data_IF_686952001903
#
_entry.id   IF_686952001903
#
_cell.length_a   1.000
_cell.length_b   1.000
_cell.length_c   1.000
_cell.angle_alpha   90.00
_cell.angle_beta   90.00
_cell.angle_gamma   90.00
#
_symmetry.space_group_name_H-M   'P 1'
#
loop_
_entity.id
_entity.type
_entity.pdbx_description
1 polymer ?
#
# COMPACT_ATOMS: atom_id res chain seq x y z
N UNK A 1 -11.97 -12.88 21.97
CA UNK A 1 -11.20 -12.54 20.76
C UNK A 1 -11.72 -11.67 19.73
N UNK A 2 -11.46 -10.40 19.50
CA UNK A 2 -11.58 -9.71 18.32
C UNK A 2 -11.85 -10.13 16.75
N UNK A 3 -13.21 -10.04 16.17
CA UNK A 3 -12.84 -10.25 14.95
C UNK A 3 -13.05 -9.31 13.75
N UNK A 4 -11.92 -9.23 12.78
CA UNK A 4 -12.31 -8.39 11.89
C UNK A 4 -12.27 -8.45 10.56
N UNK A 5 -12.75 -7.80 9.66
CA UNK A 5 -13.01 -8.10 8.78
C UNK A 5 -12.28 -7.37 7.76
N UNK A 6 -11.46 -7.71 6.69
CA UNK A 6 -10.28 -7.24 5.46
C UNK A 6 -10.92 -6.71 4.70
N UNK A 7 -11.15 -6.31 4.09
CA UNK A 7 -11.53 -5.54 2.40
C UNK A 7 -9.80 -5.43 1.40
N UNK A 8 -9.53 -6.04 0.93
CA UNK A 8 -8.04 -6.16 -0.05
C UNK A 8 -6.80 -6.85 0.54
N UNK A 9 -7.61 -7.42 1.86
CA UNK A 9 -6.86 -8.94 2.73
C UNK A 9 -5.24 -9.66 1.54
N UNK A 10 -6.17 -9.80 0.24
CA UNK A 10 -5.06 -10.35 -0.63
C UNK A 10 -3.75 -10.02 -1.06
N UNK A 11 -3.72 -8.51 -1.32
CA UNK A 11 -3.04 -6.89 -1.31
C UNK A 11 -1.67 -7.39 -0.52
N UNK A 12 -0.52 -6.95 -1.35
CA UNK A 12 0.69 -5.91 -0.88
C UNK A 12 0.49 -5.82 1.09
N UNK A 13 -0.10 -4.89 1.43
CA UNK A 13 -0.32 -4.46 2.73
C UNK A 13 -1.57 -5.17 3.38
N UNK A 14 -2.42 -5.92 2.60
CA UNK A 14 -3.24 -6.84 2.85
C UNK A 14 -2.55 -8.18 4.03
N UNK A 15 -1.53 -8.70 3.22
CA UNK A 15 -1.01 -9.95 3.79
C UNK A 15 -0.36 -9.75 4.91
N UNK A 16 0.73 -8.75 5.25
CA UNK A 16 1.91 -8.34 6.20
C UNK A 16 0.63 -8.12 7.26
N UNK A 17 -0.94 -7.16 7.34
CA UNK A 17 -1.18 -7.07 8.58
C UNK A 17 -2.23 -8.66 8.49
N UNK A 18 -2.54 -9.82 8.07
CA UNK A 18 -3.07 -10.34 8.60
C UNK A 18 -2.40 -11.47 8.86
N UNK A 19 -0.77 -11.75 8.87
CA UNK A 19 0.29 -12.18 9.28
C UNK A 19 -0.27 -11.99 10.62
N UNK A 20 -0.13 -10.61 10.70
CA UNK A 20 -0.03 -9.74 12.33
C UNK A 20 -0.99 -9.71 12.70
N UNK A 21 -2.27 -9.94 12.01
CA UNK A 21 -3.57 -10.35 13.06
C UNK A 21 -3.45 -11.66 13.61
N UNK A 22 -3.29 -12.61 13.05
CA UNK A 22 -2.88 -14.22 13.39
C UNK A 22 -2.00 -14.07 14.07
N UNK A 23 -0.70 -13.22 14.25
CA UNK A 23 -0.05 -13.30 15.56
C UNK A 23 -0.61 -12.82 17.14
N UNK A 24 -1.48 -11.85 16.65
CA UNK A 24 -2.00 -11.09 18.05
C UNK A 24 -3.78 -11.24 18.71
N UNK A 25 -3.85 -13.08 17.82
CA UNK A 25 -5.42 -13.66 18.49
C UNK A 25 -6.21 -12.57 17.83
N UNK A 26 -6.45 -12.44 16.94
CA UNK A 26 -7.44 -12.00 16.07
C UNK A 26 -8.00 -13.32 15.28
N UNK A 27 -9.18 -12.88 15.29
CA UNK A 27 -9.95 -13.74 14.15
C UNK A 27 -10.31 -13.17 12.86
N UNK A 28 -9.50 -13.42 11.59
CA UNK A 28 -9.96 -12.26 10.57
C UNK A 28 -10.57 -12.80 9.35
N UNK A 29 -11.48 -12.56 8.90
CA UNK A 29 -12.03 -12.77 7.73
C UNK A 29 -11.74 -12.26 6.18
N UNK A 30 -11.14 -12.60 5.39
CA UNK A 30 -10.91 -11.50 4.12
C UNK A 30 -11.62 -11.99 3.09
N UNK A 31 -12.21 -10.88 2.37
CA UNK A 31 -13.09 -10.53 1.81
C UNK A 31 -12.28 -10.58 0.55
N UNK A 32 -12.54 -11.28 -0.49
CA UNK A 32 -11.74 -11.44 -1.56
C UNK A 32 -12.54 -11.88 -3.43
N UNK A 33 -12.12 -11.24 -4.35
CA UNK A 33 -13.16 -11.59 -5.50
C UNK A 33 -12.38 -13.19 -6.49
N UNK A 34 -11.21 -13.52 -5.57
CA UNK A 34 -10.99 -14.67 -6.28
C UNK A 34 -10.69 -15.56 -4.91
N UNK A 35 -10.74 -16.44 -4.46
CA UNK A 35 -10.08 -17.24 -3.32
C UNK A 35 -8.82 -18.11 -3.98
N UNK A 36 -8.99 -18.76 -4.66
CA UNK A 36 -6.88 -18.65 -5.59
C UNK A 36 -6.24 -17.54 -5.42
N UNK A 37 -6.38 -16.34 -5.14
CA UNK A 37 -5.60 -15.50 -4.54
C UNK A 37 -5.23 -14.92 -3.29
N UNK A 38 -5.66 -15.54 -2.95
CA UNK A 38 -5.49 -16.04 -1.14
C UNK A 38 -4.99 -17.38 -0.72
N UNK A 39 -4.42 -17.87 -1.63
CA UNK A 39 -3.43 -19.29 -1.10
C UNK A 39 -2.71 -19.24 0.04
N UNK A 40 -2.19 -18.22 -0.20
CA UNK A 40 -1.39 -17.86 1.16
C UNK A 40 -1.65 -17.37 2.63
N UNK A 41 -2.76 -17.09 2.42
CA UNK A 41 -3.48 -16.82 3.84
C UNK A 41 -4.40 -17.93 4.54
N UNK A 42 -4.43 -18.57 3.64
CA UNK A 42 -5.10 -20.25 3.72
C UNK A 42 -4.52 -20.59 5.38
N UNK A 43 -3.09 -20.76 4.94
CA UNK A 43 -1.77 -21.22 5.80
C UNK A 43 -1.71 -20.48 7.31
N UNK A 44 -2.38 -19.44 7.18
CA UNK A 44 -2.87 -18.28 8.74
C UNK A 44 -3.26 -18.79 9.50
N UNK A 45 -3.02 -19.36 10.71
CA UNK A 45 -4.18 -19.41 12.04
C UNK A 45 -5.15 -18.18 11.99
N UNK A 46 -6.47 -18.72 12.56
CA UNK A 46 -7.48 -17.92 12.47
C UNK A 46 -7.71 -17.27 11.34
N UNK A 47 -7.57 -17.07 9.89
CA UNK A 47 -7.96 -16.69 8.47
C UNK A 47 -8.65 -17.26 7.59
N UNK A 48 -10.38 -16.58 8.09
CA UNK A 48 -11.47 -17.60 6.99
C UNK A 48 -11.16 -16.32 5.64
N UNK A 49 -10.88 -17.43 4.58
CA UNK A 49 -11.25 -16.52 3.26
C UNK A 49 -12.56 -16.51 2.58
N UNK A 50 -13.58 -16.21 2.60
CA UNK A 50 -14.70 -15.46 1.60
C UNK A 50 -14.49 -15.22 0.16
N UNK A 51 -15.10 -15.58 -0.64
CA UNK A 51 -15.25 -14.94 -2.06
C UNK A 51 -16.48 -14.51 -1.98
N UNK A 52 -16.30 -13.37 -2.82
CA UNK A 52 -17.34 -11.71 -2.64
C UNK A 52 -16.54 -10.94 -3.42
N UNK A 53 -17.80 -10.11 -3.46
CA UNK A 53 -17.53 -8.63 -4.21
C UNK A 53 -17.81 -7.22 -2.88
N UNK A 54 -16.31 -6.76 -2.49
CA UNK A 54 -16.47 -5.33 -1.66
C UNK A 54 -17.44 -4.05 -2.07
N UNK A 55 -18.21 -4.58 -3.55
CA UNK A 55 -19.41 -3.51 -4.08
C UNK A 55 -20.38 -4.34 -3.65
N UNK A 56 -20.87 -5.37 -3.17
CA UNK A 56 -21.97 -5.86 -2.92
C UNK A 56 -22.52 -5.87 -1.46
N UNK A 57 -23.31 -4.25 -1.04
CA UNK A 57 -23.37 -4.12 0.33
C UNK A 57 -24.50 -4.94 0.74
N UNK A 58 -25.36 -5.51 -0.07
CA UNK A 58 -26.49 -6.96 0.78
C UNK A 58 -25.58 -7.88 1.44
N UNK A 59 -24.55 -8.53 0.43
CA UNK A 59 -23.30 -9.31 1.00
C UNK A 59 -22.48 -9.27 2.14
N UNK A 60 -21.98 -7.44 2.01
CA UNK A 60 -21.40 -7.06 3.41
C UNK A 60 -22.17 -7.10 4.48
N UNK A 61 -23.25 -6.52 4.64
CA UNK A 61 -24.04 -6.65 5.80
C UNK A 61 -24.30 -7.77 6.56
N UNK A 62 -24.39 -8.68 6.25
CA UNK A 62 -24.14 -10.08 7.23
C UNK A 62 -22.83 -9.98 7.79
N UNK A 63 -21.81 -9.67 6.82
CA UNK A 63 -20.32 -10.19 7.28
C UNK A 63 -20.13 -8.83 8.20
N UNK A 64 -20.74 -7.84 8.00
CA UNK A 64 -20.41 -6.78 9.42
C UNK A 64 -20.71 -6.93 10.19
N UNK A 65 -21.86 -7.48 10.47
CA UNK A 65 -22.72 -7.34 11.78
C UNK A 65 -21.87 -8.53 12.46
N UNK A 66 -21.19 -9.42 12.11
CA UNK A 66 -20.53 -10.43 13.09
C UNK A 66 -19.12 -10.14 13.06
N UNK A 67 -18.39 -9.24 12.91
CA UNK A 67 -17.46 -8.25 13.34
C UNK A 67 -16.98 -7.25 13.93
N UNK A 68 -16.07 -7.16 14.91
CA UNK A 68 -15.62 -6.05 15.85
C UNK A 68 -15.44 -4.62 15.26
N UNK A 69 -14.54 -4.66 14.05
CA UNK A 69 -14.17 -4.01 13.48
C UNK A 69 -14.01 -4.27 11.31
N UNK A 70 -14.06 -3.24 10.80
CA UNK A 70 -13.52 -3.38 9.30
C UNK A 70 -12.51 -3.12 8.74
N UNK A 71 -11.15 -3.24 8.03
CA UNK A 71 -10.22 -2.63 7.50
C UNK A 71 -10.65 -2.66 6.28
N UNK A 72 -10.37 -1.29 5.29
CA UNK A 72 -10.74 -1.31 4.09
C UNK A 72 -9.13 -0.41 3.43
N UNK A 73 -8.57 -1.98 3.00
CA UNK A 73 -7.56 -1.56 1.97
C UNK A 73 -7.64 -1.55 0.06
N UNK A 74 -8.85 -1.43 -0.08
CA UNK A 74 -9.22 -1.52 -1.61
C UNK A 74 -8.35 -0.31 -2.27
N UNK A 75 -7.33 0.02 -3.01
CA UNK A 75 -7.00 0.21 -3.84
C UNK A 75 -6.74 0.30 -5.18
N UNK A 76 -6.35 1.05 -6.03
CA UNK A 76 -5.89 1.07 -7.77
C UNK A 76 -5.08 2.42 -7.31
N UNK A 77 -3.81 2.34 -8.15
CA UNK A 77 -2.78 3.03 -8.41
C UNK A 77 -2.77 3.78 -9.79
N UNK A 78 -3.72 2.93 -10.67
CA UNK A 78 -3.59 3.55 -12.02
C UNK A 78 -4.89 4.14 -12.73
N UNK A 79 -5.62 4.29 -13.47
CA UNK A 79 -6.53 4.21 -14.19
C UNK A 79 -7.51 5.87 -14.85
N UNK A 80 -8.66 5.34 -14.80
CA UNK A 80 -9.37 6.62 -15.15
C UNK A 80 -9.97 7.19 -13.73
N UNK A 81 -10.11 8.68 -13.94
CA UNK A 81 -10.97 9.09 -13.21
C UNK A 81 -12.60 8.60 -12.68
N UNK A 82 -13.14 7.99 -13.20
CA UNK A 82 -13.95 7.35 -13.02
C UNK A 82 -13.98 6.02 -11.89
N UNK A 83 -12.59 5.00 -12.55
CA UNK A 83 -12.28 3.95 -11.93
C UNK A 83 -11.67 3.95 -10.67
N UNK A 84 -10.67 5.55 -10.44
CA UNK A 84 -10.78 6.05 -9.28
C UNK A 84 -11.83 6.33 -8.12
N UNK A 85 -13.03 6.93 -8.83
CA UNK A 85 -14.54 7.84 -7.70
C UNK A 85 -14.57 5.98 -7.77
N UNK A 86 -14.85 4.96 -8.34
CA UNK A 86 -15.74 3.59 -8.28
C UNK A 86 -15.05 3.24 -6.97
N UNK A 87 -13.59 3.53 -6.84
CA UNK A 87 -12.73 2.17 -6.44
C UNK A 87 -12.33 2.93 -4.93
N UNK A 88 -12.51 4.29 -4.85
CA UNK A 88 -11.91 4.78 -3.88
C UNK A 88 -13.10 5.95 -3.00
N UNK A 89 -14.66 6.07 -3.29
CA UNK A 89 -15.49 6.70 -3.38
C UNK A 89 -16.29 6.02 -3.45
N UNK A 90 -17.12 5.27 -4.22
CA UNK A 90 -18.05 4.55 -4.45
C UNK A 90 -17.98 3.79 -3.51
N UNK A 91 -17.08 2.76 -3.13
CA UNK A 91 -17.22 1.54 -2.56
C UNK A 91 -17.15 1.87 -1.27
N UNK A 92 -16.61 3.09 -1.22
CA UNK A 92 -16.55 3.44 0.29
C UNK A 92 -17.90 4.11 1.14
N UNK A 93 -18.49 4.58 0.12
CA UNK A 93 -20.48 4.50 0.72
C UNK A 93 -21.32 3.83 0.71
N UNK A 94 -20.51 2.59 -0.62
CA UNK A 94 -21.19 1.23 -0.06
C UNK A 94 -21.02 0.56 1.06
N UNK A 95 -19.48 0.55 1.59
CA UNK A 95 -19.33 0.36 2.73
C UNK A 95 -19.78 0.79 4.00
N UNK A 96 -20.12 1.82 3.85
CA UNK A 96 -20.77 2.81 5.07
C UNK A 96 -21.75 2.66 5.07
N UNK A 97 -23.30 2.36 3.87
CA UNK A 97 -24.20 1.75 3.67
C UNK A 97 -24.59 0.14 4.72
N UNK A 98 -23.28 0.06 4.03
CA UNK A 98 -23.63 -1.61 4.89
C UNK A 98 -22.97 -1.77 6.59
N UNK A 99 -22.29 -0.63 7.10
CA UNK A 99 -21.95 -0.60 8.11
C UNK A 99 -23.25 -0.02 8.87
N UNK A 100 -23.76 0.66 8.27
CA UNK A 100 -24.94 1.27 9.28
C UNK A 100 -25.99 0.46 9.25
N UNK A 101 -26.40 -0.31 8.27
CA UNK A 101 -27.54 -1.80 8.26
C UNK A 101 -26.54 -2.80 9.13
N UNK A 102 -25.56 -2.63 9.16
CA UNK A 102 -25.04 -3.75 9.93
C UNK A 102 -25.12 -3.54 11.58
N UNK A 103 -25.32 -2.20 11.99
CA UNK A 103 -24.24 -1.82 13.48
C UNK A 103 -22.86 -1.74 13.45
N UNK A 104 -22.49 -2.05 12.27
CA UNK A 104 -20.95 -1.76 12.30
C UNK A 104 -20.37 -0.88 13.05
N UNK A 105 -19.31 -0.24 13.61
CA UNK A 105 -19.24 1.24 13.74
C UNK A 105 -17.59 1.81 13.33
N UNK A 106 -16.48 0.61 13.82
CA UNK A 106 -15.39 0.23 13.68
C UNK A 106 -14.54 0.45 12.22
N UNK A 107 -14.21 1.53 11.71
CA UNK A 107 -13.32 1.48 10.56
C UNK A 107 -12.00 1.60 10.26
N UNK A 108 -11.26 1.13 10.12
CA UNK A 108 -9.64 1.13 9.93
C UNK A 108 -9.44 1.51 8.32
N UNK A 109 -9.05 2.84 7.74
CA UNK A 109 -9.04 3.27 6.43
C UNK A 109 -7.46 3.25 6.34
N UNK A 110 -7.21 2.67 4.95
CA UNK A 110 -5.44 3.04 4.23
C UNK A 110 -5.77 4.23 2.85
N UNK A 111 -5.18 5.42 3.63
CA UNK A 111 -5.07 6.23 2.52
C UNK A 111 -4.45 6.57 1.83
N UNK A 112 -3.53 7.78 1.29
CA UNK A 112 -2.40 8.40 1.01
C UNK A 112 -2.06 9.22 1.34
N UNK A 113 -0.60 9.24 1.64
CA UNK A 113 0.01 10.32 1.64
C UNK A 113 0.03 11.05 0.63
N UNK A 114 -0.07 12.88 1.03
CA UNK A 114 -0.92 13.71 -0.02
C UNK A 114 -1.99 13.82 -0.49
N UNK A 115 -2.86 13.31 0.34
CA UNK A 115 -4.27 12.75 -0.13
C UNK A 115 -5.07 14.45 0.12
N UNK A 116 -5.23 14.81 -0.87
CA UNK A 116 -6.02 16.11 -0.52
C UNK A 116 -7.10 16.81 -1.74
N UNK A 117 -8.12 17.51 -1.57
CA UNK A 117 -9.11 17.87 -2.83
C UNK A 117 -8.56 18.53 -3.53
N UNK A 118 -7.44 19.58 -3.61
CA UNK A 118 -6.86 20.22 -4.49
C UNK A 118 -5.40 19.83 -5.02
N UNK A 119 -5.41 18.62 -4.36
CA UNK A 119 -4.19 18.08 -5.47
C UNK A 119 -3.82 17.59 -6.51
N UNK A 120 -2.89 18.06 -7.39
CA UNK A 120 -2.63 17.75 -8.54
C UNK A 120 -3.05 16.36 -9.58
N UNK A 121 -2.88 15.13 -8.65
CA UNK A 121 -3.45 13.92 -9.18
C UNK A 121 -4.98 13.62 -8.82
N UNK A 122 -5.06 13.30 -9.73
CA UNK A 122 -6.45 11.87 -9.64
C UNK A 122 -6.59 11.27 -8.38
N UNK A 123 -5.67 10.39 -8.28
CA UNK A 123 -5.72 9.43 -7.53
C UNK A 123 -5.66 9.84 -5.66
N UNK A 124 -4.93 11.27 -5.60
CA UNK A 124 -4.55 11.77 -4.19
C UNK A 124 -6.28 12.81 -4.06
N UNK A 125 -7.07 13.52 -5.05
CA UNK A 125 -8.23 13.78 -4.66
C UNK A 125 -9.18 12.89 -4.99
N UNK A 126 -9.11 11.98 -5.53
CA UNK A 126 -10.24 10.50 -5.07
C UNK A 126 -9.81 9.76 -3.68
N UNK A 127 -8.45 9.64 -3.07
CA UNK A 127 -7.83 9.48 -1.93
C UNK A 127 -8.94 10.46 -0.73
N UNK A 128 -8.61 11.72 -0.68
CA UNK A 128 -9.26 12.69 -0.03
C UNK A 128 -11.00 12.66 -0.18
N UNK A 129 -11.32 12.48 -1.37
CA UNK A 129 -13.00 12.27 -1.60
C UNK A 129 -13.64 10.72 -0.68
N UNK A 130 -12.91 9.85 -0.53
CA UNK A 130 -13.00 8.64 0.17
C UNK A 130 -12.78 8.72 1.62
N UNK A 131 -11.85 9.68 2.29
CA UNK A 131 -11.72 10.16 3.41
C UNK A 131 -13.15 10.60 4.19
N UNK A 132 -12.97 11.73 2.95
CA UNK A 132 -14.56 13.02 3.57
C UNK A 132 -15.51 12.08 3.64
N UNK A 133 -16.35 11.09 2.83
CA UNK A 133 -17.20 9.78 3.04
C UNK A 133 -16.94 9.16 4.19
N UNK A 134 -15.89 8.90 4.45
CA UNK A 134 -15.57 8.14 6.23
C UNK A 134 -16.04 9.08 7.16
N UNK A 135 -15.62 10.43 7.34
CA UNK A 135 -15.34 11.34 7.86
C UNK A 135 -16.81 11.70 8.60
N UNK A 136 -17.39 12.12 7.37
CA UNK A 136 -19.01 12.22 7.44
C UNK A 136 -19.80 11.48 7.35
N UNK A 137 -19.31 10.35 7.75
CA UNK A 137 -20.14 9.18 8.33
C UNK A 137 -21.17 8.81 9.72
N UNK A 138 -19.99 9.74 10.35
CA UNK A 138 -20.50 9.54 12.03
C UNK A 138 -19.80 8.20 12.52
N UNK A 139 -19.32 7.15 11.56
CA UNK A 139 -18.72 6.25 12.09
C UNK A 139 -17.48 6.49 12.43
N UNK A 140 -16.44 5.11 13.91
CA UNK A 140 -15.77 5.61 14.37
C UNK A 140 -14.64 5.13 13.46
N UNK A 141 -13.97 6.11 13.07
CA UNK A 141 -12.35 5.80 11.68
C UNK A 141 -11.79 6.06 12.22
N UNK A 142 -10.17 5.57 11.89
CA UNK A 142 -9.21 6.01 11.60
C UNK A 142 -8.46 6.07 10.43
N UNK A 143 -8.03 6.92 10.36
CA UNK A 143 -7.29 6.87 8.60
C UNK A 143 -6.02 6.96 8.82
N UNK A 144 -5.17 5.94 8.12
CA UNK A 144 -3.97 6.05 8.05
C UNK A 144 -3.19 6.46 6.56
N UNK A 145 -2.26 7.17 6.24
CA UNK A 145 -2.05 7.91 5.07
C UNK A 145 -0.03 7.62 4.66
N UNK A 146 0.20 6.11 4.21
CA UNK A 146 1.40 6.09 4.05
C UNK A 146 2.09 7.17 2.99
N UNK A 147 3.42 7.14 3.22
CA UNK A 147 4.22 7.18 1.86
C UNK A 147 4.67 5.86 0.84
N UNK A 148 5.07 6.06 -0.07
CA UNK A 148 5.41 5.23 -0.65
C UNK A 148 5.82 3.56 0.27
N UNK A 149 5.17 2.90 -0.03
CA UNK A 149 5.53 1.17 0.77
C UNK A 149 6.18 0.19 -0.04
N UNK A 150 7.40 0.10 1.03
CA UNK A 150 8.38 -0.75 0.33
C UNK A 150 8.37 -1.96 1.25
N UNK A 151 8.52 -3.41 0.78
CA UNK A 151 9.03 -4.78 1.37
C UNK A 151 9.36 -5.72 0.34
N UNK A 152 9.37 -6.99 0.53
CA UNK A 152 9.90 -7.71 -0.24
C UNK A 152 8.74 -8.20 -1.50
N UNK A 153 7.62 -7.78 -1.46
CA UNK A 153 6.60 -7.88 -2.64
C UNK A 153 6.66 -6.60 -3.40
N UNK A 154 7.07 -5.32 -2.48
CA UNK A 154 6.59 -4.33 -3.09
C UNK A 154 6.88 -4.46 -5.24
N UNK A 155 6.00 -3.71 -5.36
CA UNK A 155 6.11 -3.62 -7.10
C UNK A 155 7.09 -2.35 -7.20
N UNK A 156 7.77 -1.08 -6.34
CA UNK A 156 7.95 -0.28 -6.46
C UNK A 156 9.40 -0.33 -6.27
N UNK A 157 10.23 -0.69 -5.29
CA UNK A 157 11.64 -1.10 -5.22
C UNK A 157 12.40 -2.22 -6.05
N UNK A 158 11.22 -3.61 -6.09
CA UNK A 158 11.72 -4.31 -6.96
C UNK A 158 11.59 -3.96 -8.47
N UNK A 159 10.67 -3.02 -8.93
CA UNK A 159 10.48 -3.28 -10.44
C UNK A 159 11.73 -1.92 -10.62
N UNK A 160 12.52 -1.40 -10.07
CA UNK A 160 13.56 -0.82 -10.51
C UNK A 160 15.16 -1.48 -10.26
N UNK A 161 15.15 -2.16 -9.30
CA UNK A 161 15.85 -3.30 -9.66
C UNK A 161 16.41 -4.36 -10.74
N UNK A 162 14.73 -4.72 -11.04
CA UNK A 162 14.53 -5.54 -12.55
C UNK A 162 15.04 -4.86 -13.55
N UNK A 163 14.43 -3.29 -13.70
CA UNK A 163 14.95 -2.36 -15.15
C UNK A 163 16.03 -2.29 -15.58
N UNK A 164 17.05 -2.68 -14.10
CA UNK A 164 18.61 -1.83 -14.04
C UNK A 164 19.17 -3.26 -14.47
N UNK A 165 18.34 -4.90 -13.94
CA UNK A 165 19.37 -6.05 -14.71
C UNK A 165 18.89 -6.05 -16.37
N UNK A 166 18.13 -5.04 -16.87
CA UNK A 166 18.28 -5.64 -18.10
C UNK A 166 18.59 -4.13 -19.32
N UNK A 167 17.96 -2.99 -17.96
CA UNK A 167 18.32 -1.35 -19.33
C UNK A 167 20.16 -1.24 -18.97
N UNK A 168 20.61 -0.57 -19.91
CA UNK A 168 21.86 -0.16 -19.26
C UNK A 168 22.14 1.36 -18.98
N UNK A 169 20.51 1.84 -19.39
CA UNK A 169 20.79 3.45 -18.29
C UNK A 169 19.26 3.36 -18.16
N UNK A 170 18.72 3.83 -17.31
CA UNK A 170 17.75 4.23 -16.46
C UNK A 170 16.94 5.57 -16.84
N UNK A 171 16.35 6.16 -18.00
CA UNK A 171 15.70 7.48 -18.39
C UNK A 171 14.47 7.56 -17.11
N UNK A 172 14.72 8.41 -16.15
CA UNK A 172 13.93 8.60 -15.05
C UNK A 172 12.97 9.79 -15.02
N UNK A 173 11.52 10.21 -15.46
CA UNK A 173 10.59 10.79 -14.80
C UNK A 173 10.52 11.79 -13.58
N UNK A 174 10.32 12.64 -12.82
CA UNK A 174 10.72 12.97 -11.59
C UNK A 174 11.44 12.50 -11.15
N UNK A 175 12.55 12.45 -11.63
CA UNK A 175 13.54 11.98 -10.76
C UNK A 175 14.36 13.15 -9.23
N UNK A 176 13.35 14.19 -8.88
CA UNK A 176 14.17 15.09 -8.00
C UNK A 176 12.75 15.31 -7.19
N UNK A 177 11.21 14.66 -7.28
CA UNK A 177 10.51 14.33 -6.43
C UNK A 177 10.91 13.77 -5.01
N UNK A 178 10.22 13.92 -4.25
CA UNK A 178 11.00 13.91 -3.08
C UNK A 178 9.77 12.42 -2.08
N UNK A 179 10.29 11.61 -1.74
CA UNK A 179 9.64 10.26 -0.56
C UNK A 179 10.07 10.21 0.50
N UNK A 180 9.44 9.63 1.64
CA UNK A 180 9.46 9.15 2.59
C UNK A 180 9.02 7.89 2.95
N UNK A 181 9.69 6.61 1.98
CA UNK A 181 9.17 5.30 2.30
C UNK A 181 9.11 4.71 3.67
N UNK A 182 7.87 4.32 3.86
CA UNK A 182 7.88 3.03 4.87
C UNK A 182 7.98 1.99 4.71
N UNK A 183 8.08 1.04 5.63
CA UNK A 183 7.97 -0.47 5.76
C UNK A 183 6.73 -0.91 5.85
N UNK A 184 6.26 -2.10 5.33
CA UNK A 184 5.02 -2.41 5.09
C UNK A 184 5.06 -3.23 6.66
N UNK A 185 5.96 -3.67 7.04
CA UNK A 185 5.39 -4.04 8.24
C UNK A 185 5.21 -3.21 9.41
N UNK A 186 5.82 -2.05 9.43
CA UNK A 186 5.43 -0.95 10.58
C UNK A 186 4.04 0.02 10.13
N UNK A 187 3.32 -0.08 8.89
CA UNK A 187 2.19 0.07 8.24
C UNK A 187 1.16 -1.09 9.04
N UNK A 188 1.02 -2.34 8.73
CA UNK A 188 0.94 -3.41 9.37
C UNK A 188 0.53 -2.73 10.81
N UNK A 189 1.40 -3.10 11.06
CA UNK A 189 1.45 -2.63 13.05
C UNK A 189 0.56 -1.31 13.28
N UNK A 190 0.97 -0.65 12.67
CA UNK A 190 -0.16 0.71 12.35
C UNK A 190 -1.60 0.84 12.35
N UNK A 191 -1.69 -0.18 11.45
CA UNK A 191 -3.13 -1.37 11.14
C UNK A 191 -3.82 -1.65 12.56
N UNK A 192 -2.59 -2.68 12.76
CA UNK A 192 -3.07 -3.53 14.28
C UNK A 192 -3.29 -2.37 15.35
N UNK A 193 -2.48 -1.51 15.85
CA UNK A 193 -2.63 -0.27 16.86
C UNK A 193 -3.87 0.11 16.80
N UNK A 194 -4.35 0.97 15.03
CA UNK A 194 -5.60 1.83 14.98
C UNK A 194 -6.66 0.62 15.44
N UNK A 195 -7.01 -0.73 15.24
CA UNK A 195 -7.78 -1.37 15.33
C UNK A 195 -8.34 -2.10 16.81
N UNK A 196 -6.54 -1.90 17.29
CA UNK A 196 -6.71 -2.42 19.15
C UNK A 196 -7.32 -1.17 19.56
N UNK A 197 -6.79 0.07 19.56
CA UNK A 197 -6.79 1.09 20.07
C UNK A 197 -8.30 2.30 19.79
N UNK A 198 -8.97 2.84 20.90
CA UNK A 198 -10.37 3.71 20.34
C UNK A 198 -9.73 5.16 19.90
N UNK A 199 -8.68 5.39 21.20
CA UNK A 199 -7.77 6.59 21.03
C UNK A 199 -7.51 7.33 19.70
N UNK A 200 -7.68 6.41 18.64
CA UNK A 200 -7.04 6.79 17.68
C UNK A 200 -8.20 7.10 16.53
N UNK A 201 -9.58 6.90 17.11
CA UNK A 201 -11.08 7.81 16.32
C UNK A 201 -10.82 8.82 15.93
N UNK A 202 -11.60 8.88 14.73
CA UNK A 202 -11.66 10.25 14.27
C UNK A 202 -9.95 11.20 13.84
N UNK A 203 -9.43 10.38 13.88
CA UNK A 203 -7.88 10.88 13.87
C UNK A 203 -7.12 10.12 12.33
N UNK A 204 -6.15 10.86 11.60
CA UNK A 204 -5.27 10.24 10.70
C UNK A 204 -4.06 10.75 11.02
N UNK A 205 -3.25 9.13 10.52
CA UNK A 205 -1.92 9.62 11.06
C UNK A 205 -1.22 9.29 9.46
N UNK A 206 0.22 10.05 9.34
CA UNK A 206 0.85 9.37 8.27
C UNK A 206 2.00 8.42 8.73
N UNK A 207 1.98 7.62 8.24
CA UNK A 207 2.75 6.67 8.00
C UNK A 207 3.93 6.79 7.01
N UNK A 208 4.78 7.45 7.64
CA UNK A 208 6.68 7.49 6.73
C UNK A 208 7.38 7.14 7.65
N UNK A 209 8.63 6.78 6.85
CA UNK A 209 10.35 6.43 7.09
C UNK A 209 10.67 7.26 7.96
N UNK A 210 12.10 7.11 8.67
CA UNK A 210 12.85 7.76 9.09
C UNK A 210 13.49 9.14 8.31
N UNK A 211 13.58 8.32 7.03
CA UNK A 211 14.70 9.28 6.03
C UNK A 211 13.82 9.44 4.36
N UNK A 212 13.75 10.77 4.16
CA UNK A 212 13.54 11.32 2.60
C UNK A 212 14.95 10.81 1.72
N UNK A 213 13.94 10.81 0.89
CA UNK A 213 14.73 10.15 -0.48
C UNK A 213 14.52 10.87 -1.77
N UNK A 214 15.22 11.28 -2.91
CA UNK A 214 14.60 11.64 -4.58
C UNK A 214 14.23 10.30 -5.16
N UNK A 215 13.63 10.23 -5.98
CA UNK A 215 13.07 9.10 -6.48
C UNK A 215 14.05 8.71 -7.25
N UNK A 216 15.11 9.98 -7.50
CA UNK A 216 16.73 9.46 -8.66
C UNK A 216 17.54 8.69 -7.27
N UNK A 217 17.49 8.82 -6.09
CA UNK A 217 18.24 8.12 -4.93
C UNK A 217 17.79 6.90 -4.71
N UNK A 218 16.22 6.66 -4.48
CA UNK A 218 15.47 4.95 -4.41
C UNK A 218 15.93 4.13 -5.17
N UNK A 219 15.94 5.11 -7.03
CA UNK A 219 16.55 3.99 -7.93
C UNK A 219 17.48 3.49 -7.99
N UNK A 220 18.52 4.14 -7.36
CA UNK A 220 19.73 3.97 -7.74
C UNK A 220 20.44 2.96 -6.07
N UNK A 221 19.80 3.57 -5.16
CA UNK A 221 19.83 2.22 -4.06
C UNK A 221 19.08 1.12 -4.71
N UNK A 222 18.20 0.90 -5.03
CA UNK A 222 17.74 -0.39 -5.80
C UNK A 222 18.51 -1.41 -6.63
N UNK A 223 18.98 -0.21 -7.50
CA UNK A 223 20.11 -0.84 -8.23
C UNK A 223 21.52 -1.17 -7.44
N UNK A 224 21.97 -0.64 -6.46
CA UNK A 224 23.00 -1.21 -5.54
C UNK A 224 22.94 -2.03 -4.54
N UNK A 225 21.53 -2.45 -4.14
CA UNK A 225 21.28 -3.71 -3.48
C UNK A 225 20.72 -4.51 -4.07
N UNK A 226 20.86 -4.76 -5.83
CA UNK A 226 19.97 -5.57 -6.17
C UNK A 226 21.97 -6.21 -6.90
N UNK A 227 22.76 -5.41 -6.65
CA UNK A 227 23.93 -5.41 -7.40
C UNK A 227 24.16 -5.39 -9.33
N UNK A 228 23.18 -4.50 -9.90
CA UNK A 228 22.95 -4.09 -10.84
C UNK A 228 22.77 -2.82 -11.19
N UNK A 229 23.48 -1.69 -10.36
CA UNK A 229 23.93 -0.48 -10.64
C UNK A 229 23.97 0.25 -12.30
N UNK A 230 23.17 1.04 -12.37
CA UNK A 230 23.28 1.55 -13.63
C UNK A 230 23.35 3.59 -13.85
N UNK A 231 23.41 3.59 -14.71
CA UNK A 231 23.45 5.05 -14.43
C UNK A 231 21.64 6.01 -15.04
N UNK A 232 21.36 6.24 -14.01
CA UNK A 232 19.85 7.26 -13.70
C UNK A 232 20.17 8.98 -14.25
N UNK A 233 19.35 8.67 -15.45
CA UNK A 233 19.11 9.84 -15.99
C UNK A 233 17.76 10.80 -15.88
N UNK A 234 17.75 12.04 -15.18
CA UNK A 234 16.41 12.61 -14.93
C UNK A 234 16.08 13.00 -16.31
N UNK A 235 14.85 12.67 -16.20
CA UNK A 235 14.48 13.48 -17.83
C UNK A 235 13.87 15.05 -17.94
N UNK A 236 14.15 16.26 -18.43
CA UNK A 236 12.90 16.83 -18.32
C UNK A 236 11.43 16.76 -18.75
N UNK A 237 10.81 17.85 -18.02
CA UNK A 237 9.22 17.47 -18.00
C UNK A 237 8.22 17.29 -19.06
N UNK A 238 9.01 17.78 -20.20
CA UNK A 238 7.98 17.14 -21.66
C UNK A 238 8.51 15.75 -22.03
N UNK A 239 9.62 15.67 -21.43
CA UNK A 239 10.01 13.78 -21.97
C UNK A 239 9.46 13.01 -21.38
N UNK A 240 9.65 14.35 -19.89
CA UNK A 240 8.94 12.39 -18.50
C UNK A 240 7.39 12.47 -19.04
N UNK A 241 6.35 13.51 -19.82
CA UNK A 241 5.26 13.36 -20.02
C UNK A 241 5.06 12.31 -21.43
N UNK A 242 6.04 12.73 -22.61
CA UNK A 242 6.17 11.65 -23.79
C UNK A 242 6.23 10.63 -23.24
N UNK A 243 7.00 9.85 -22.35
CA UNK A 243 7.41 8.36 -21.47
C UNK A 243 6.24 8.08 -21.09
N UNK A 244 5.32 8.95 -20.35
CA UNK A 244 4.31 8.00 -19.97
C UNK A 244 2.89 7.71 -20.38
N UNK A 245 3.35 8.54 -21.14
CA UNK A 245 1.96 8.48 -22.43
C UNK A 245 2.30 6.80 -22.66
N UNK A 246 3.40 6.78 -23.13
CA UNK A 246 3.83 5.65 -23.91
C UNK A 246 3.60 4.46 -23.32
N UNK A 247 4.04 4.41 -22.13
CA UNK A 247 3.81 3.53 -20.45
C UNK A 247 2.42 3.33 -20.74
N UNK A 248 1.49 4.13 -20.45
CA UNK A 248 0.22 4.56 -20.69
C UNK A 248 -0.58 3.44 -21.61
N UNK A 249 -0.03 3.46 -22.92
CA UNK A 249 -1.00 2.62 -24.03
C UNK A 249 -0.24 1.10 -24.52
N UNK A 250 0.82 0.57 -23.58
CA UNK A 250 1.21 -0.48 -23.33
C UNK A 250 0.18 -1.37 -22.78
N UNK A 251 0.28 -2.72 -23.29
CA UNK A 251 -0.84 -3.40 -22.70
C UNK A 251 -0.40 -3.81 -20.96
N UNK A 252 -0.93 -3.81 -19.97
CA UNK A 252 -1.02 -4.06 -18.67
C UNK A 252 -1.38 -3.06 -17.60
N UNK A 253 -0.50 -3.18 -16.58
CA UNK A 253 -0.36 -2.27 -15.66
C UNK A 253 0.78 -1.25 -15.93
N UNK A 254 1.02 0.61 -16.25
CA UNK A 254 2.08 0.59 -16.74
C UNK A 254 3.05 0.91 -15.26
N UNK A 255 3.82 1.04 -15.80
CA UNK A 255 5.26 1.53 -14.37
C UNK A 255 4.81 3.05 -13.95
N UNK A 256 4.74 3.73 -14.94
CA UNK A 256 4.48 5.35 -14.83
C UNK A 256 3.52 5.75 -15.45
N UNK A 257 2.77 6.63 -15.02
CA UNK A 257 1.13 7.48 -15.53
C UNK A 257 1.89 8.68 -15.72
N UNK A 258 0.92 9.85 -16.98
CA UNK A 258 0.69 11.05 -16.07
C UNK A 258 0.32 11.34 -15.13
N UNK A 259 -0.81 10.61 -14.34
CA UNK A 259 -1.11 10.98 -13.26
C UNK A 259 -0.05 10.59 -11.61
N UNK A 260 1.04 9.95 -11.94
CA UNK A 260 1.94 9.55 -11.17
C UNK A 260 3.19 10.63 -11.32
N UNK A 261 2.72 11.54 -11.93
CA UNK A 261 3.74 12.81 -12.82
C UNK A 261 3.24 13.61 -11.80
N UNK A 262 1.70 13.78 -12.33
CA UNK A 262 1.36 14.95 -11.36
C UNK A 262 1.40 14.73 -10.13
N UNK A 263 1.06 13.64 -9.68
CA UNK A 263 1.23 13.35 -8.29
C UNK A 263 2.95 13.96 -7.67
N UNK A 264 3.98 13.72 -7.80
CA UNK A 264 4.62 13.99 -8.08
C UNK A 264 5.41 15.30 -8.38
N UNK A 265 4.73 16.32 -8.42
CA UNK A 265 4.63 17.33 -7.99
C UNK A 265 4.06 18.30 -6.42
N UNK A 266 4.05 17.31 -6.15
CA UNK A 266 3.99 17.67 -4.58
C UNK A 266 5.01 16.74 -4.35
N UNK A 267 5.79 17.04 -3.04
CA UNK A 267 6.64 15.91 -2.40
C UNK A 267 5.62 15.02 -1.41
N UNK A 268 5.99 13.70 -1.57
CA UNK A 268 5.57 12.46 -0.43
C UNK A 268 6.07 12.34 0.96
N UNK A 269 6.14 13.68 1.56
CA UNK A 269 6.94 13.60 2.67
C UNK A 269 5.89 13.88 4.31
N UNK A 270 6.02 13.08 5.35
CA UNK A 270 5.25 13.92 6.50
C UNK A 270 5.00 15.02 6.19
N UNK A 271 3.92 15.67 6.28
CA UNK A 271 3.17 17.17 6.59
C UNK A 271 3.71 18.08 7.73
N UNK A 272 4.13 17.24 8.93
CA UNK A 272 4.62 17.71 10.67
C UNK A 272 3.64 18.48 11.13
N UNK A 273 2.29 18.07 10.11
CA UNK A 273 0.76 18.75 10.93
C UNK A 273 0.00 17.33 11.74
N UNK A 274 0.03 15.84 10.90
CA UNK A 274 -0.17 15.10 11.18
C UNK A 274 0.13 14.52 12.39
N UNK A 275 0.10 13.87 13.29
CA UNK A 275 0.48 12.90 14.36
C UNK A 275 1.40 11.49 13.09
N UNK A 276 2.30 11.05 13.34
CA UNK A 276 3.19 9.73 12.78
C UNK A 276 3.35 8.87 13.43
N UNK A 277 3.74 7.61 12.83
CA UNK A 277 4.21 6.48 13.75
C UNK A 277 4.42 6.19 14.81
N UNK A 278 5.26 7.05 15.27
CA UNK A 278 5.64 7.64 16.75
C UNK A 278 4.45 7.63 17.56
N UNK A 279 3.08 8.19 17.52
CA UNK A 279 2.03 8.73 18.10
C UNK A 279 1.30 7.13 18.52
N UNK A 280 1.41 6.22 17.13
CA UNK A 280 0.97 4.87 17.94
C UNK A 280 1.80 3.62 18.52
N UNK A 281 3.19 4.43 18.77
CA UNK A 281 4.09 3.75 19.60
C UNK A 281 5.05 3.16 18.83
N UNK A 282 5.21 3.57 17.39
CA UNK A 282 5.81 2.82 16.58
C UNK A 282 7.35 3.52 16.06
N UNK A 283 8.26 2.71 15.68
CA UNK A 283 9.38 3.37 15.85
C UNK A 283 9.89 3.07 14.20
N UNK A 284 9.62 3.64 13.00
CA UNK A 284 9.71 3.79 11.71
C UNK A 284 11.15 3.15 11.68
N UNK A 285 11.32 1.97 10.87
CA UNK A 285 12.33 1.11 10.53
C UNK A 285 12.73 1.65 9.20
N UNK A 286 14.16 1.61 9.14
CA UNK A 286 15.15 2.55 8.06
C UNK A 286 14.83 1.84 7.01
N UNK A 287 14.91 2.12 5.60
CA UNK A 287 14.94 1.96 4.41
C UNK A 287 16.66 0.90 4.54
N UNK A 288 17.29 1.47 4.62
CA UNK A 288 18.53 0.83 4.57
C UNK A 288 18.95 -0.43 5.87
N UNK A 289 17.85 -0.56 6.48
CA UNK A 289 18.09 -1.62 7.48
C UNK A 289 17.39 -2.73 6.92
N UNK A 290 16.04 -2.69 6.15
CA UNK A 290 15.42 -3.84 5.55
C UNK A 290 15.81 -4.19 3.82
N UNK A 291 15.76 -3.37 3.03
CA UNK A 291 16.20 -3.49 1.49
C UNK A 291 17.32 -4.36 1.64
N UNK A 292 18.35 -4.37 2.08
CA UNK A 292 19.35 -5.27 1.81
C UNK A 292 18.99 -6.44 1.59
N UNK A 293 17.81 -7.28 2.85
CA UNK A 293 18.01 -8.92 2.78
C UNK A 293 16.73 -9.33 1.77
N UNK A 294 16.03 -8.36 1.04
CA UNK A 294 15.03 -9.14 0.14
C UNK A 294 15.55 -8.56 -1.40
N UNK A 295 16.27 -7.31 -1.73
CA UNK A 295 16.87 -6.82 -2.61
C UNK A 295 18.42 -7.58 -3.18
N UNK A 296 19.61 -7.72 -1.84
CA UNK A 296 20.18 -8.10 -2.27
C UNK A 296 20.92 -9.42 -2.54
N UNK A 297 21.89 -9.83 -3.08
CA UNK A 297 22.48 -11.02 -3.17
C UNK A 297 22.67 -11.95 -2.13
N UNK A 298 22.00 -12.02 -1.20
CA UNK A 298 21.80 -12.53 0.15
C UNK A 298 20.10 -12.55 0.66
N UNK A 299 19.76 -11.96 -0.25
CA UNK A 299 18.53 -11.96 -0.32
C UNK A 299 17.59 -13.77 -0.26
N UNK A 300 16.25 -13.95 0.51
CA UNK A 300 15.70 -15.11 0.86
C UNK A 300 15.80 -16.46 -0.54
N UNK A 301 15.56 -15.61 -1.39
CA UNK A 301 15.80 -16.42 -3.20
C UNK A 301 16.59 -16.33 -3.64
N UNK A 302 18.35 -15.41 -3.17
CA UNK A 302 19.06 -15.73 -3.79
C UNK A 302 19.90 -16.41 -3.21
N UNK A 303 19.94 -16.42 -1.99
CA UNK A 303 20.58 -17.58 -1.13
C UNK A 303 19.92 -19.24 -1.19
N UNK A 304 18.77 -19.48 -1.34
CA UNK A 304 18.08 -20.79 -1.20
C UNK A 304 18.51 -21.10 -3.29
N UNK A 305 18.63 -19.85 -4.11
CA UNK A 305 19.17 -20.63 -5.39
C UNK A 305 20.49 -20.80 -5.44
N UNK A 306 21.22 -19.95 -4.78
CA UNK A 306 23.01 -20.16 -4.67
C UNK A 306 22.90 -21.78 -4.07
N UNK A 307 22.29 -21.81 -2.82
CA UNK A 307 22.47 -23.17 -2.36
C UNK A 307 21.57 -24.21 -3.54
N UNK A 308 20.77 -24.29 -3.99
CA UNK A 308 20.40 -24.88 -5.02
C UNK A 308 20.88 -24.96 -5.73
N UNK A 309 21.86 -24.66 -6.10
CA UNK A 309 23.33 -24.69 -7.31
C UNK A 309 24.69 -25.45 -6.56
N UNK A 310 24.78 -25.23 -5.12
CA UNK A 310 25.70 -25.61 -4.79
C UNK A 310 25.07 -27.07 -3.90
N UNK A 311 24.33 -27.34 -4.06
CA UNK A 311 23.77 -28.66 -3.63
C UNK A 311 23.79 -29.92 -5.06
N UNK A 312 24.94 -29.95 -5.41
CA UNK A 312 25.05 -30.99 -5.80
C UNK A 312 24.10 -32.42 -6.09
N UNK A 313 23.84 -32.02 -7.23
CA UNK A 313 22.99 -33.75 -7.47
C UNK A 313 24.06 -35.21 -6.93
N UNK A 314 23.78 -35.58 -5.95
CA UNK A 314 24.26 -37.09 -5.79
C UNK A 314 23.92 -38.16 -6.62
#
# INVERSE_FOLDING_TARGET
MKKILVLGGTGFVGRHLCEKLAEGAYRTTVLTRRRASASHLQMLPMVDVIEGSPYDTAALTPLLAEHDAVVSLVAILHGTEAAFDKTHVQLLLGLVKACDAAGQRRIVHVSALGADLSAPSMYQRSKARGEAVLFNSGLDVSVLRPSVIFGAEDKFLNTFASLQKIFPIIPLAGSTARFQPVWVEDVAAALVKCIADNSTVGKTFEACGPEIFTLKQLVQLAGQYSGNSKPVIGLPDALARIQATLMELAPGEPIMSRDNLDAMKADNIASGQLPGLQALGITPSALSAVVPFYLGAQGLRSGLMAKRKTAGRF
#
